data_IF_071714185828
#
_entry.id   IF_071714185828
#
_cell.length_a   1.000
_cell.length_b   1.000
_cell.length_c   1.000
_cell.angle_alpha   90.00
_cell.angle_beta   90.00
_cell.angle_gamma   90.00
#
_symmetry.space_group_name_H-M   'P 1'
#
loop_
_entity.id
_entity.type
_entity.pdbx_description
1 polymer ?
#
# COMPACT_ATOMS: atom_id res chain seq x y z
N UNK A 1 1.90 -19.18 -13.00
CA UNK A 1 2.75 -17.83 -12.44
C UNK A 1 3.49 -18.01 -11.41
N UNK A 2 5.25 -17.54 -11.95
CA UNK A 2 5.93 -17.49 -10.97
C UNK A 2 5.34 -16.49 -9.65
N UNK A 3 5.16 -15.40 -10.26
CA UNK A 3 5.15 -14.40 -9.02
C UNK A 3 3.40 -14.67 -8.18
N UNK A 4 3.76 -14.90 -6.74
CA UNK A 4 2.57 -14.85 -6.01
C UNK A 4 2.28 -13.10 -5.28
N UNK A 5 3.16 -12.43 -5.48
CA UNK A 5 2.61 -10.89 -4.46
C UNK A 5 3.23 -10.23 -5.86
N UNK A 6 2.58 -9.33 -6.04
CA UNK A 6 2.62 -7.89 -6.38
C UNK A 6 3.09 -6.62 -5.44
N UNK A 7 3.94 -5.73 -5.11
CA UNK A 7 4.14 -4.55 -4.85
C UNK A 7 4.17 -3.37 -5.51
N UNK A 8 3.16 -2.50 -5.07
CA UNK A 8 3.02 -1.21 -6.51
C UNK A 8 3.27 -0.07 -5.20
N UNK A 9 4.38 0.28 -5.33
CA UNK A 9 4.57 1.87 -5.38
C UNK A 9 4.51 2.73 -6.60
N UNK A 10 3.84 4.24 -5.91
CA UNK A 10 3.69 5.22 -7.09
C UNK A 10 3.48 6.84 -6.61
N UNK A 11 3.68 7.41 -7.77
CA UNK A 11 3.46 8.97 -7.42
C UNK A 11 2.66 9.63 -6.79
N UNK A 12 2.15 10.12 -6.53
CA UNK A 12 0.63 10.80 -6.52
C UNK A 12 0.19 11.31 -7.57
N UNK A 13 -1.12 11.29 -7.62
CA UNK A 13 -1.87 11.17 -8.82
C UNK A 13 -1.64 10.35 -10.11
N UNK A 14 -0.75 9.29 -9.68
CA UNK A 14 -0.66 8.50 -11.39
C UNK A 14 -1.47 7.38 -11.28
N UNK A 15 -2.26 7.00 -10.95
CA UNK A 15 -3.39 5.74 -10.41
C UNK A 15 -3.02 5.10 -10.00
N UNK A 16 -1.88 4.76 -9.80
CA UNK A 16 -1.28 3.50 -8.97
C UNK A 16 -1.73 2.72 -8.12
N UNK A 17 -2.66 3.12 -7.15
CA UNK A 17 -3.63 2.50 -6.37
C UNK A 17 -5.18 1.98 -7.44
N UNK A 18 -5.13 2.59 -8.08
CA UNK A 18 -6.94 1.79 -9.04
C UNK A 18 -5.61 0.81 -9.80
N UNK A 19 -4.46 1.12 -9.96
CA UNK A 19 -4.09 -0.04 -11.62
C UNK A 19 -3.77 -1.36 -10.32
N UNK A 20 -3.45 -1.29 -8.93
CA UNK A 20 -2.95 -2.59 -8.07
C UNK A 20 -4.63 -2.83 -7.74
N UNK A 21 -5.53 -1.94 -7.29
CA UNK A 21 -7.16 -2.37 -7.36
C UNK A 21 -7.16 -3.58 -8.26
N UNK A 22 -7.46 -2.79 -9.81
CA UNK A 22 -7.57 -3.36 -10.84
C UNK A 22 -6.79 -5.25 -10.87
N UNK A 23 -5.74 -5.13 -10.77
CA UNK A 23 -4.75 -6.19 -10.95
C UNK A 23 -5.10 -6.84 -9.62
N UNK A 24 -5.52 -6.62 -8.78
CA UNK A 24 -5.79 -7.65 -7.87
C UNK A 24 -7.29 -8.46 -7.88
N UNK A 25 -8.15 -8.03 -8.29
CA UNK A 25 -9.82 -7.68 -8.86
C UNK A 25 -9.72 -8.97 -10.07
N UNK A 26 -8.87 -8.50 -11.07
CA UNK A 26 -8.44 -9.34 -12.22
C UNK A 26 -7.56 -11.11 -12.15
N UNK A 27 -7.16 -11.00 -10.38
CA UNK A 27 -6.16 -11.69 -10.26
C UNK A 27 -6.82 -12.61 -9.53
N UNK A 28 -8.09 -12.45 -9.16
CA UNK A 28 -8.83 -12.70 -7.38
C UNK A 28 -7.93 -12.53 -5.92
N UNK A 29 -6.74 -11.54 -5.93
CA UNK A 29 -5.89 -11.44 -5.29
C UNK A 29 -6.29 -10.56 -3.91
N UNK A 30 -5.91 -10.95 -2.87
CA UNK A 30 -6.28 -9.84 -1.75
C UNK A 30 -5.22 -8.38 -1.93
N UNK A 31 -5.96 -7.50 -1.71
CA UNK A 31 -5.52 -6.23 -1.77
C UNK A 31 -5.03 -5.21 -0.60
N UNK A 32 -3.85 -5.07 -0.15
CA UNK A 32 -2.98 -4.59 1.17
C UNK A 32 -3.20 -2.70 0.86
N UNK A 33 -3.70 -1.99 0.89
CA UNK A 33 -3.36 -1.30 1.02
C UNK A 33 -2.57 -0.32 2.14
N UNK A 34 -2.38 1.27 2.18
CA UNK A 34 -1.31 1.78 3.19
C UNK A 34 -2.44 1.35 4.36
N UNK A 35 -3.81 2.07 4.30
CA UNK A 35 -4.87 2.23 5.23
C UNK A 35 -5.27 1.14 6.15
N UNK A 36 -5.76 -0.51 5.16
CA UNK A 36 -5.38 -1.32 5.81
C UNK A 36 -4.53 -2.04 6.67
N UNK A 37 -3.31 -1.71 5.93
CA UNK A 37 -2.19 -2.52 6.86
C UNK A 37 -1.70 -1.13 8.09
N UNK A 38 -1.74 0.07 8.02
CA UNK A 38 -2.18 0.89 9.00
C UNK A 38 -2.95 0.70 10.02
N UNK A 39 -4.07 0.35 9.59
CA UNK A 39 -5.42 -0.50 10.39
C UNK A 39 -5.04 -1.33 11.14
N UNK A 40 -4.64 -2.49 10.52
CA UNK A 40 -3.86 -3.97 11.00
C UNK A 40 -2.82 -3.86 12.41
N UNK A 41 -2.26 -3.02 11.89
CA UNK A 41 -1.06 -2.55 12.84
C UNK A 41 -1.46 -1.71 13.85
N UNK A 42 -2.39 -0.91 13.69
CA UNK A 42 -3.00 -0.15 14.85
C UNK A 42 -3.92 -1.36 15.88
N UNK A 43 -4.42 -2.09 15.19
CA UNK A 43 -4.99 -3.11 16.13
C UNK A 43 -4.30 -4.01 16.99
N UNK A 44 -2.98 -4.63 16.09
CA UNK A 44 -2.06 -5.37 16.85
C UNK A 44 -1.80 -4.57 18.19
N UNK A 45 -1.12 -3.27 17.46
CA UNK A 45 -0.54 -2.69 18.83
C UNK A 45 -1.50 -2.67 20.42
N UNK A 46 -3.13 -2.02 20.37
CA UNK A 46 -3.77 -1.97 21.17
C UNK A 46 -3.99 -3.19 21.77
N UNK A 47 -4.25 -4.67 21.12
CA UNK A 47 -4.39 -6.15 21.70
C UNK A 47 -3.70 -7.12 20.65
N UNK A 48 -2.73 -7.50 22.00
CA UNK A 48 -2.05 -8.70 21.21
C UNK A 48 -2.59 -9.82 21.24
N UNK A 49 -3.78 -9.64 21.80
CA UNK A 49 -5.10 -10.75 21.73
C UNK A 49 -5.64 -10.95 20.38
N UNK A 50 -5.06 -9.89 19.78
CA UNK A 50 -6.08 -9.59 17.86
C UNK A 50 -4.90 -10.67 17.26
N UNK A 51 -3.60 -10.52 17.25
CA UNK A 51 -2.96 -11.34 16.74
C UNK A 51 -3.51 -12.92 17.02
N UNK A 52 -3.77 -13.05 17.86
CA UNK A 52 -4.33 -15.11 17.82
C UNK A 52 -5.49 -14.96 16.84
N UNK A 53 -6.31 -13.90 16.94
CA UNK A 53 -7.40 -14.09 15.94
C UNK A 53 -7.15 -13.64 14.44
N UNK A 54 -6.18 -13.04 14.15
CA UNK A 54 -5.71 -13.03 12.98
C UNK A 54 -5.66 -13.82 12.26
N UNK A 55 -5.50 -15.05 12.31
CA UNK A 55 -4.84 -16.52 12.06
C UNK A 55 -6.62 -17.08 11.35
N UNK A 56 -7.85 -16.34 12.37
CA UNK A 56 -9.26 -17.31 11.84
C UNK A 56 -10.03 -16.32 11.21
N UNK A 57 -9.69 -15.20 10.80
CA UNK A 57 -10.84 -14.42 10.90
C UNK A 57 -10.80 -13.07 9.67
N UNK A 58 -9.05 -13.01 9.23
CA UNK A 58 -9.45 -11.77 7.75
C UNK A 58 -10.00 -11.86 7.01
N UNK A 59 -10.47 -12.33 6.10
CA UNK A 59 -11.08 -12.53 5.40
C UNK A 59 -12.79 -11.82 5.86
N UNK A 60 -13.16 -12.12 6.83
CA UNK A 60 -14.37 -11.72 7.44
C UNK A 60 -13.81 -10.15 8.20
N UNK A 61 -12.88 -9.76 8.66
CA UNK A 61 -13.11 -8.91 8.98
C UNK A 61 -12.15 -7.92 8.07
N UNK A 62 -11.61 -7.95 7.26
CA UNK A 62 -11.25 -6.89 5.60
C UNK A 62 -12.43 -6.43 5.18
N UNK A 63 -13.80 -7.56 4.77
CA UNK A 63 -15.03 -6.98 4.33
C UNK A 63 -15.68 -6.00 5.03
N UNK A 64 -15.69 -5.88 6.62
CA UNK A 64 -16.28 -5.03 7.35
C UNK A 64 -15.48 -3.53 7.79
N UNK A 65 -14.19 -3.26 7.61
CA UNK A 65 -13.32 -1.85 7.72
C UNK A 65 -13.62 -0.98 6.53
N UNK A 66 -15.10 -0.28 7.05
CA UNK A 66 -14.78 1.18 6.09
C UNK A 66 -14.37 1.88 7.27
N UNK A 67 -14.05 2.95 7.20
CA UNK A 67 -12.81 4.43 7.79
C UNK A 67 -13.89 4.34 8.97
N UNK A 68 -15.20 4.71 8.99
CA UNK A 68 -16.27 4.78 9.62
C UNK A 68 -16.47 3.75 10.63
N UNK A 69 -16.62 2.59 10.35
CA UNK A 69 -16.18 1.60 11.44
C UNK A 69 -15.14 1.16 11.99
N UNK A 70 -14.05 1.83 11.87
CA UNK A 70 -12.83 1.82 13.01
C UNK A 70 -13.50 3.03 14.28
N UNK A 71 -13.60 4.11 13.54
CA UNK A 71 -13.73 4.98 14.69
C UNK A 71 -15.07 4.67 15.60
N UNK A 72 -16.34 3.85 15.05
CA UNK A 72 -16.94 3.25 15.56
C UNK A 72 -16.84 2.19 16.45
N UNK A 73 -16.12 1.03 16.42
CA UNK A 73 -15.50 0.09 17.06
C UNK A 73 -14.36 0.83 17.98
N UNK A 74 -13.51 1.51 18.00
CA UNK A 74 -12.34 2.22 19.10
C UNK A 74 -13.70 2.42 20.29
N UNK A 75 -14.95 3.48 19.65
CA UNK A 75 -15.51 4.11 20.68
C UNK A 75 -16.72 2.82 21.47
N UNK A 76 -16.90 1.76 20.89
CA UNK A 76 -17.72 0.73 21.06
C UNK A 76 -17.36 -0.43 22.10
N UNK A 77 -15.85 -0.02 21.53
CA UNK A 77 -14.96 -1.31 22.40
C UNK A 77 -14.49 -0.24 24.23
N UNK A 78 -14.92 0.84 24.50
CA UNK A 78 -14.79 1.71 25.33
C UNK A 78 -13.66 1.94 25.82
N UNK A 79 -12.65 1.88 24.67
CA UNK A 79 -11.29 2.49 24.45
C UNK A 79 -11.45 3.80 24.55
N UNK A 80 -11.11 4.48 25.91
CA UNK A 80 -10.31 6.08 25.99
C UNK A 80 -9.17 5.66 25.00
N UNK A 81 -9.17 7.18 23.87
CA UNK A 81 -8.15 7.21 23.40
C UNK A 81 -7.19 7.71 24.30
N UNK A 82 -6.49 7.00 25.14
CA UNK A 82 -5.64 7.86 25.82
C UNK A 82 -4.81 8.73 25.09
N UNK A 83 -4.85 9.83 25.45
CA UNK A 83 -4.00 10.56 24.88
C UNK A 83 -2.36 11.07 25.08
N UNK A 84 -1.87 9.92 25.61
CA UNK A 84 -0.54 9.72 25.54
C UNK A 84 0.21 8.17 25.69
N UNK A 85 -0.21 7.35 24.41
CA UNK A 85 0.18 6.99 23.92
C UNK A 85 1.18 7.58 22.70
N UNK A 86 2.49 7.87 23.07
CA UNK A 86 3.46 8.53 22.08
C UNK A 86 3.29 7.28 20.95
N UNK A 87 2.72 6.88 20.32
CA UNK A 87 2.99 6.11 19.15
C UNK A 87 4.44 6.18 18.48
N UNK A 88 5.09 5.05 19.00
CA UNK A 88 6.83 5.57 18.32
C UNK A 88 6.17 4.90 16.78
N UNK A 89 6.62 5.85 16.39
CA UNK A 89 6.60 5.91 14.87
C UNK A 89 7.37 4.24 14.36
N UNK A 90 8.68 3.91 14.80
CA UNK A 90 9.29 2.97 14.67
C UNK A 90 8.66 1.81 15.10
N UNK A 91 8.06 1.45 16.21
CA UNK A 91 7.02 0.06 16.49
C UNK A 91 6.00 -0.11 15.54
N UNK A 92 5.16 1.13 14.67
CA UNK A 92 4.30 0.90 13.92
C UNK A 92 4.89 0.52 12.03
N UNK A 93 6.21 0.75 12.16
CA UNK A 93 6.62 0.33 10.73
C UNK A 93 6.90 -1.19 11.26
N UNK A 94 8.00 -1.62 12.60
CA UNK A 94 7.84 -2.87 12.80
C UNK A 94 6.65 -3.86 12.40
N UNK A 95 5.75 -3.42 13.21
CA UNK A 95 4.41 -4.23 12.83
C UNK A 95 3.73 -4.14 11.69
N UNK A 96 3.95 -3.08 10.88
CA UNK A 96 3.23 -3.07 9.31
C UNK A 96 4.82 -3.87 8.86
N UNK A 97 5.93 -3.87 8.81
CA UNK A 97 7.12 -5.10 8.19
C UNK A 97 6.22 -6.62 8.49
N UNK A 98 5.81 -7.12 9.68
CA UNK A 98 5.33 -7.98 10.42
C UNK A 98 3.85 -8.64 9.59
N UNK A 99 2.99 -7.30 9.35
CA UNK A 99 1.89 -7.52 8.64
C UNK A 99 2.26 -8.15 6.75
N UNK A 100 3.39 -7.29 6.76
CA UNK A 100 3.90 -7.46 4.57
C UNK A 100 4.47 -8.40 4.58
N UNK A 101 4.95 -9.43 5.84
CA UNK A 101 5.69 -10.83 5.56
C UNK A 101 4.15 -11.72 5.81
N UNK A 102 3.80 -11.43 6.94
CA UNK A 102 2.21 -12.65 6.54
C UNK A 102 1.90 -12.53 5.62
N UNK A 103 1.40 -11.35 4.92
CA UNK A 103 0.64 -11.63 3.35
C UNK A 103 1.50 -12.00 2.37
N UNK A 104 3.10 -11.61 2.43
CA UNK A 104 4.09 -13.00 1.77
C UNK A 104 3.39 -14.24 1.98
N UNK A 105 3.75 -15.06 3.17
CA UNK A 105 3.17 -16.06 3.65
C UNK A 105 2.19 -16.63 3.20
N UNK A 106 0.84 -15.55 3.32
CA UNK A 106 -0.20 -16.28 2.91
C UNK A 106 -0.47 -16.40 1.21
N UNK A 107 0.44 -15.23 0.63
CA UNK A 107 0.65 -15.27 -1.20
C UNK A 107 -0.71 -15.20 -1.24
N UNK A 108 -0.97 -14.50 -2.99
CA UNK A 108 -1.78 -13.93 -3.78
C UNK A 108 -2.25 -12.99 -3.28
N UNK A 109 -1.39 -11.80 -2.67
CA UNK A 109 -1.72 -10.82 -2.78
C UNK A 109 -0.92 -9.19 -3.21
N UNK A 110 -1.63 -7.81 -3.37
CA UNK A 110 -1.16 -7.01 -3.98
C UNK A 110 -1.21 -6.02 -2.86
N UNK A 111 0.37 -5.47 -2.80
CA UNK A 111 0.54 -4.28 -1.38
C UNK A 111 1.00 -3.32 -1.87
N UNK A 112 0.16 -2.53 -1.57
CA UNK A 112 0.31 -0.84 -1.90
C UNK A 112 1.04 -0.38 -1.23
N UNK A 113 2.86 0.16 -1.34
CA UNK A 113 3.06 1.40 -0.65
C UNK A 113 4.24 0.28 0.99
N UNK A 114 3.86 1.40 1.95
CA UNK A 114 4.45 0.79 3.19
C UNK A 114 5.95 0.39 2.77
N UNK A 115 6.68 0.84 2.28
CA UNK A 115 8.12 -0.08 2.32
C UNK A 115 8.39 -1.44 1.77
N UNK A 116 6.89 -2.62 1.11
CA UNK A 116 6.71 -3.44 0.69
C UNK A 116 7.59 -4.01 -0.37
N UNK A 117 8.45 -2.89 -1.17
CA UNK A 117 9.26 -3.46 -2.13
C UNK A 117 10.51 -3.35 -1.01
N UNK A 118 10.86 -2.53 -0.39
CA UNK A 118 11.91 -3.03 0.91
C UNK A 118 11.93 -3.95 1.65
N UNK A 119 10.84 -4.50 2.41
CA UNK A 119 10.82 -5.64 3.31
C UNK A 119 11.04 -6.86 2.26
N UNK A 120 10.50 -6.79 1.36
CA UNK A 120 10.22 -8.28 0.38
C UNK A 120 10.99 -8.48 -0.83
N UNK A 121 12.94 -7.02 -0.50
CA UNK A 121 13.61 -7.03 -1.74
C UNK A 121 14.03 -8.47 -1.97
N UNK A 122 14.52 -9.43 -1.09
CA UNK A 122 15.26 -10.34 -1.55
C UNK A 122 13.97 -11.56 -2.04
N UNK A 123 12.55 -11.62 -2.22
CA UNK A 123 11.62 -12.71 -2.22
C UNK A 123 11.78 -12.98 -3.66
N UNK A 124 12.15 -14.42 -4.11
CA UNK A 124 12.09 -14.61 -5.18
C UNK A 124 10.47 -14.36 -6.60
N UNK A 125 9.32 -14.87 -5.24
CA UNK A 125 8.53 -14.88 -5.98
C UNK A 125 7.02 -13.69 -5.57
N UNK A 126 7.98 -12.66 -5.19
CA UNK A 126 7.26 -11.06 -5.07
C UNK A 126 7.94 -10.25 -6.24
N UNK A 127 6.96 -9.56 -6.98
CA UNK A 127 7.16 -8.81 -8.18
C UNK A 127 7.09 -7.15 -7.61
N UNK A 128 7.76 -6.58 -7.99
CA UNK A 128 7.99 -4.97 -7.44
C UNK A 128 7.35 -3.89 -8.34
N UNK A 129 6.63 -3.42 -8.11
CA UNK A 129 6.08 -2.43 -9.41
C UNK A 129 6.25 -0.38 -8.86
N UNK A 130 6.83 0.13 -9.60
CA UNK A 130 6.59 1.43 -9.38
C UNK A 130 5.91 2.12 -10.98
N UNK A 131 4.61 3.11 -10.34
CA UNK A 131 3.76 3.29 -11.09
C UNK A 131 4.16 5.30 -10.64
N UNK A 132 4.71 5.58 -12.07
CA UNK A 132 4.25 6.89 -11.96
C UNK A 132 3.54 7.72 -13.64
N UNK A 133 3.33 9.36 -13.62
CA UNK A 133 2.81 9.74 -15.03
C UNK A 133 3.39 11.24 -14.94
N UNK A 134 3.23 11.41 -16.08
CA UNK A 134 3.72 12.93 -16.42
C UNK A 134 2.65 13.87 -15.37
N UNK A 135 3.55 15.09 -14.76
CA UNK A 135 3.13 15.52 -13.74
C UNK A 135 1.49 16.75 -14.56
N UNK A 136 1.35 16.75 -15.64
CA UNK A 136 0.70 17.45 -15.99
C UNK A 136 -1.19 16.48 -15.86
N UNK A 137 -0.67 15.43 -15.90
CA UNK A 137 -1.82 14.18 -15.44
C UNK A 137 -1.96 14.20 -14.35
N UNK A 138 -1.15 14.10 -13.74
CA UNK A 138 -1.52 13.67 -12.05
C UNK A 138 -2.45 14.92 -11.71
N UNK A 139 -1.83 16.07 -12.33
CA UNK A 139 -2.87 17.30 -12.00
C UNK A 139 -4.14 17.01 -11.70
N UNK A 140 -4.44 16.94 -13.53
CA UNK A 140 -5.97 16.59 -14.25
C UNK A 140 -6.72 15.26 -13.41
N UNK A 141 -5.83 14.67 -13.31
CA UNK A 141 -6.49 13.85 -12.02
C UNK A 141 -7.22 14.08 -10.79
N UNK A 142 -5.98 14.57 -10.16
CA UNK A 142 -6.16 15.48 -8.57
C UNK A 142 -7.52 16.72 -8.93
N UNK A 143 -6.79 17.26 -9.49
CA UNK A 143 -8.23 18.12 -9.61
C UNK A 143 -9.47 17.62 -9.60
N UNK A 144 -9.88 16.75 -10.98
CA UNK A 144 -10.99 15.97 -10.86
C UNK A 144 -11.57 15.54 -9.21
N UNK A 145 -10.42 14.79 -7.94
CA UNK A 145 -11.21 14.21 -7.12
C UNK A 145 -10.84 14.53 -6.09
N UNK A 146 -10.07 15.76 -5.86
CA UNK A 146 -10.21 16.79 -4.49
C UNK A 146 -11.11 17.63 -4.69
N UNK A 147 -10.61 18.32 -3.78
CA UNK A 147 -11.91 19.58 -3.22
C UNK A 147 -11.64 21.02 -3.89
N UNK A 148 -12.97 21.74 -4.74
CA UNK A 148 -12.25 22.88 -5.31
C UNK A 148 -11.73 23.52 -4.01
N UNK A 149 -10.67 23.96 -4.94
CA UNK A 149 -9.99 24.86 -3.83
C UNK A 149 -8.41 24.19 -3.62
N UNK A 150 -8.11 23.38 -3.62
CA UNK A 150 -6.75 22.85 -2.81
C UNK A 150 -6.00 23.23 -4.16
N UNK A 151 -4.49 23.65 -3.63
CA UNK A 151 -3.25 23.29 -4.07
C UNK A 151 -3.26 22.49 -4.48
N UNK A 152 -3.46 21.96 -5.97
CA UNK A 152 -3.26 20.32 -6.36
C UNK A 152 -1.44 20.30 -6.16
N UNK A 153 -0.53 21.10 -6.85
CA UNK A 153 0.87 21.66 -7.19
C UNK A 153 1.17 20.77 -5.90
N UNK A 154 1.09 21.92 -4.88
CA UNK A 154 1.46 21.75 -3.38
C UNK A 154 1.46 20.59 -2.53
N UNK A 155 0.42 19.75 -3.12
CA UNK A 155 -0.40 18.53 -2.46
C UNK A 155 0.27 17.21 -3.33
N UNK A 156 0.88 17.51 -4.31
CA UNK A 156 1.91 16.55 -4.82
C UNK A 156 3.02 16.64 -4.84
N UNK A 157 3.68 17.57 -4.14
CA UNK A 157 4.92 17.73 -3.69
C UNK A 157 5.37 17.57 -2.48
N UNK A 158 3.99 17.41 -1.71
CA UNK A 158 4.33 16.98 -0.05
C UNK A 158 3.87 15.53 -0.04
N UNK A 159 2.64 15.29 -0.78
CA UNK A 159 3.07 13.80 -0.58
C UNK A 159 3.87 12.65 -1.11
N UNK A 160 4.29 13.30 -2.02
CA UNK A 160 5.30 12.53 -3.10
C UNK A 160 6.64 12.85 -2.07
N UNK A 161 7.05 13.82 -1.42
CA UNK A 161 8.08 14.34 -0.44
C UNK A 161 8.05 13.05 0.85
N UNK A 162 7.01 12.88 1.71
CA UNK A 162 6.53 12.13 2.48
C UNK A 162 6.97 10.82 2.17
N UNK A 163 6.18 10.25 0.82
CA UNK A 163 6.72 9.14 0.53
C UNK A 163 8.59 8.56 0.61
N UNK A 164 9.09 9.30 -0.08
CA UNK A 164 10.57 9.80 -0.21
C UNK A 164 11.33 9.55 1.07
N UNK A 165 10.83 10.63 2.44
CA UNK A 165 10.87 10.43 3.24
C UNK A 165 11.16 9.26 4.05
N UNK A 166 9.56 8.39 4.03
CA UNK A 166 9.05 7.48 4.96
C UNK A 166 10.72 6.10 4.39
N UNK A 167 11.01 5.97 3.23
CA UNK A 167 11.63 5.25 2.52
C UNK A 167 13.18 5.30 3.15
N UNK A 168 13.36 7.22 2.96
CA UNK A 168 14.86 7.15 3.46
C UNK A 168 15.01 6.76 5.31
N UNK A 169 13.99 7.17 5.78
CA UNK A 169 14.19 7.65 7.26
C UNK A 169 14.31 5.46 7.99
N UNK A 170 12.68 5.19 7.48
CA UNK A 170 12.83 3.34 8.18
C UNK A 170 13.59 2.76 7.35
N UNK A 171 14.39 2.36 5.93
CA UNK A 171 14.70 1.84 4.84
C UNK A 171 16.59 2.06 4.73
N UNK A 172 16.27 3.34 4.83
CA UNK A 172 17.34 4.02 4.09
C UNK A 172 17.69 3.48 2.78
N UNK A 173 16.66 3.76 2.25
CA UNK A 173 16.40 3.68 0.25
C UNK A 173 16.21 4.88 -0.17
N UNK A 174 16.58 5.39 -1.18
CA UNK A 174 16.02 6.43 -2.11
C UNK A 174 14.73 5.65 -3.11
N UNK A 175 13.52 6.53 -2.73
CA UNK A 175 12.59 6.05 -3.24
C UNK A 175 12.35 5.73 -4.89
N UNK A 176 13.27 6.66 -5.88
CA UNK A 176 12.92 6.50 -7.37
C UNK A 176 14.58 5.59 -7.42
N UNK A 177 14.59 5.15 -6.52
CA UNK A 177 15.97 3.90 -7.36
C UNK A 177 15.22 3.18 -8.14
N UNK A 178 16.00 2.52 -8.87
CA UNK A 178 15.00 1.47 -10.20
C UNK A 178 15.46 0.36 -9.83
N UNK A 179 16.59 -0.01 -8.82
CA UNK A 179 17.15 -1.18 -8.18
C UNK A 179 16.13 -1.71 -7.21
N UNK A 180 15.29 -0.78 -6.54
CA UNK A 180 13.78 -1.36 -5.76
C UNK A 180 12.80 -1.95 -6.58
N UNK A 181 13.06 -2.09 -8.06
CA UNK A 181 11.86 -2.36 -8.37
C UNK A 181 12.11 -3.42 -9.78
N UNK A 182 11.23 -4.08 -10.40
CA UNK A 182 11.23 -4.98 -11.08
C UNK A 182 10.75 -4.10 -12.52
N UNK A 183 9.67 -3.29 -12.39
CA UNK A 183 9.33 -2.45 -13.20
C UNK A 183 8.94 -1.26 -12.98
N UNK A 184 9.54 0.23 -13.46
CA UNK A 184 8.94 0.94 -13.34
C UNK A 184 8.11 1.76 -14.83
N UNK A 185 6.85 1.90 -14.60
CA UNK A 185 6.20 2.04 -15.24
C UNK A 185 5.41 3.35 -15.62
N UNK A 186 5.21 4.26 -16.44
CA UNK A 186 3.86 5.37 -16.89
C UNK A 186 2.47 4.56 -17.14
N UNK A 187 1.64 5.49 -16.07
CA UNK A 187 -0.05 4.95 -16.53
C UNK A 187 -0.65 6.28 -17.63
N UNK A 188 0.36 6.70 -17.98
CA UNK A 188 0.03 7.51 -19.53
C UNK A 188 0.36 6.29 -20.66
N UNK A 189 -0.59 6.61 -21.65
CA UNK A 189 -2.00 7.45 -21.79
C UNK A 189 -3.30 6.78 -21.12
N UNK A 190 -2.87 5.37 -20.72
CA UNK A 190 -4.22 4.75 -19.91
C UNK A 190 -4.09 3.92 -19.16
N UNK A 191 -4.29 3.89 -18.07
CA UNK A 191 -4.51 3.02 -16.93
C UNK A 191 -4.43 1.61 -17.31
N UNK A 192 -5.54 1.04 -17.91
CA UNK A 192 -6.07 -0.80 -18.71
C UNK A 192 -4.92 -0.79 -19.33
N UNK A 193 -4.36 -0.25 -19.94
CA UNK A 193 -2.95 -0.48 -20.65
C UNK A 193 -2.00 -1.04 -19.80
N UNK A 194 -1.73 -0.21 -18.69
CA UNK A 194 -0.52 -0.51 -17.76
C UNK A 194 -1.09 -1.61 -16.79
N UNK A 195 -2.22 -2.09 -16.56
CA UNK A 195 -2.55 -3.13 -15.93
C UNK A 195 -2.01 -4.47 -16.68
N UNK A 196 -2.66 -4.15 -18.02
CA UNK A 196 -2.15 -5.20 -19.21
C UNK A 196 -0.47 -5.85 -19.09
N UNK A 197 0.00 -4.37 -19.12
CA UNK A 197 1.60 -4.63 -19.22
C UNK A 197 2.02 -5.23 -17.89
N UNK A 198 1.90 -5.20 -16.62
CA UNK A 198 2.16 -5.51 -14.93
C UNK A 198 1.90 -7.22 -15.51
N UNK A 199 0.92 -7.25 -15.75
CA UNK A 199 0.15 -8.69 -15.87
C UNK A 199 0.70 -9.29 -16.70
N UNK A 200 1.12 -9.33 -18.04
CA UNK A 200 2.02 -9.62 -18.53
C UNK A 200 3.37 -10.31 -18.59
N UNK A 201 4.53 -9.24 -17.49
CA UNK A 201 5.29 -8.88 -17.52
C UNK A 201 5.27 -10.41 -15.67
N UNK A 202 4.51 -10.42 -15.29
CA UNK A 202 4.86 -11.28 -14.15
C UNK A 202 4.32 -12.56 -14.56
N UNK A 203 3.66 -12.97 -15.78
CA UNK A 203 3.42 -13.89 -16.62
C UNK A 203 4.20 -14.80 -17.49
N UNK A 204 5.13 -13.69 -18.18
CA UNK A 204 6.25 -14.19 -19.38
C UNK A 204 7.62 -14.06 -19.22
N UNK A 205 7.42 -14.92 -17.88
CA UNK A 205 9.11 -15.61 -18.07
C UNK A 205 9.05 -17.31 -17.36
N UNK A 206 8.05 -17.59 -18.74
CA UNK A 206 8.49 -19.77 -18.74
C UNK A 206 9.02 -19.65 -20.01
#
# INVERSE_FOLDING_TARGET
MRYRLLTVNREFGSGGGRIAQTIAENLGWKLLDKDIIDAIAYAVHVDANVVRRYDEHVESWLRRFNQQAMRSAALAAGLELRDNAVFDAQEMVKISEKVIERAYADGNCVIVGRGSQCVLQYKPDAFHVFVYAPHKERILRLRARLPKGTDVEQRIRTVDAERAKYLQEYFSKYWLNPHLYDLMISSHPDENSTVRVIQYAMTSQE
#
